data_IF_795874064616
#
_entry.id   IF_795874064616
#
_cell.length_a   1.000
_cell.length_b   1.000
_cell.length_c   1.000
_cell.angle_alpha   90.00
_cell.angle_beta   90.00
_cell.angle_gamma   90.00
#
_symmetry.space_group_name_H-M   'P 1'
#
loop_
_entity.id
_entity.type
_entity.pdbx_description
1 polymer ?
#
# COMPACT_ATOMS: atom_id res chain seq x y z
N UNK A 1 9.67 -3.77 -20.14
CA UNK A 1 9.38 -3.92 -19.00
C UNK A 1 7.90 -3.42 -19.33
N UNK A 2 7.01 -4.96 -19.10
CA UNK A 2 5.87 -4.71 -19.23
C UNK A 2 5.12 -4.34 -18.25
N UNK A 3 3.76 -4.13 -18.70
CA UNK A 3 2.64 -3.19 -17.30
C UNK A 3 2.81 -4.31 -15.84
N UNK A 4 2.61 -3.77 -14.67
CA UNK A 4 2.53 -4.92 -14.20
C UNK A 4 1.24 -4.55 -13.49
N UNK A 5 0.16 -5.61 -13.34
CA UNK A 5 -1.26 -5.77 -13.01
C UNK A 5 -1.35 -6.27 -12.09
N UNK A 6 -2.27 -5.69 -11.07
CA UNK A 6 -1.92 -6.25 -9.32
C UNK A 6 -4.10 -6.34 -9.55
N UNK A 7 -4.53 -7.37 -9.20
CA UNK A 7 -6.16 -7.31 -9.07
C UNK A 7 -6.30 -6.44 -7.69
N UNK A 8 -7.63 -5.65 -7.68
CA UNK A 8 -7.82 -4.67 -6.71
C UNK A 8 -9.57 -5.83 -6.34
N UNK A 9 -9.79 -5.80 -5.19
CA UNK A 9 -10.50 -6.72 -4.58
C UNK A 9 -11.92 -5.61 -3.91
N UNK A 10 -13.06 -5.72 -4.27
CA UNK A 10 -13.82 -5.08 -4.00
C UNK A 10 -14.73 -6.43 -3.04
N UNK A 11 -15.08 -6.11 -1.67
CA UNK A 11 -15.66 -7.27 -0.73
C UNK A 11 -16.83 -6.59 -0.33
N UNK A 12 -18.00 -7.31 0.17
CA UNK A 12 -18.97 -7.22 0.59
C UNK A 12 -19.35 -8.44 1.69
N UNK A 13 -19.86 -7.61 2.68
CA UNK A 13 -20.39 -8.75 3.70
C UNK A 13 -22.28 -8.95 3.66
N UNK A 14 -23.18 -9.64 3.47
CA UNK A 14 -24.14 -9.93 3.33
C UNK A 14 -24.73 -10.95 4.38
N UNK A 15 -25.09 -10.56 5.26
CA UNK A 15 -25.82 -11.79 6.25
C UNK A 15 -24.94 -12.86 6.87
N UNK A 16 -23.83 -12.56 7.12
CA UNK A 16 -22.38 -13.07 7.55
C UNK A 16 -21.96 -13.83 6.49
N UNK A 17 -22.47 -13.57 5.20
CA UNK A 17 -21.50 -14.06 4.17
C UNK A 17 -20.61 -13.24 3.47
N UNK A 18 -19.41 -13.60 3.15
CA UNK A 18 -18.57 -12.51 2.40
C UNK A 18 -18.15 -13.25 0.80
N UNK A 19 -18.90 -12.01 0.21
CA UNK A 19 -18.41 -12.07 -1.56
C UNK A 19 -17.42 -11.18 -2.33
N UNK A 20 -16.55 -11.41 -2.14
CA UNK A 20 -15.06 -11.04 -3.14
C UNK A 20 -15.35 -11.01 -4.82
N UNK A 21 -15.41 -9.76 -5.36
CA UNK A 21 -15.31 -9.73 -6.68
C UNK A 21 -13.86 -9.26 -6.76
N UNK A 22 -13.27 -9.72 -8.00
CA UNK A 22 -12.47 -8.83 -8.41
C UNK A 22 -12.95 -7.30 -9.32
N UNK A 23 -12.49 -5.89 -8.94
CA UNK A 23 -13.23 -4.87 -9.47
C UNK A 23 -12.66 -4.36 -10.71
N UNK A 24 -10.85 -3.91 -10.33
CA UNK A 24 -10.60 -3.92 -11.42
C UNK A 24 -8.68 -4.22 -11.35
N UNK A 25 -7.68 -3.75 -12.26
CA UNK A 25 -6.70 -4.25 -11.67
C UNK A 25 -6.10 -2.38 -11.86
N UNK A 26 -5.02 -2.70 -10.73
CA UNK A 26 -4.26 -1.64 -10.67
C UNK A 26 -3.19 -2.00 -11.35
N UNK A 27 -2.63 -0.53 -12.38
CA UNK A 27 -1.94 -1.41 -13.43
C UNK A 27 -0.85 -0.11 -13.69
N UNK A 28 0.17 -0.65 -13.71
CA UNK A 28 1.39 0.63 -13.48
C UNK A 28 2.12 0.18 -14.52
N UNK A 29 2.20 1.18 -15.41
CA UNK A 29 2.56 1.01 -16.60
C UNK A 29 3.71 1.97 -17.07
N UNK A 30 3.95 2.99 -16.00
CA UNK A 30 5.29 3.70 -16.32
C UNK A 30 6.44 2.90 -15.49
N UNK A 31 7.45 3.01 -16.44
CA UNK A 31 8.85 2.01 -15.75
C UNK A 31 9.48 2.47 -15.05
N UNK A 32 9.79 2.98 -15.33
CA UNK A 32 10.34 4.19 -13.27
C UNK A 32 9.55 4.65 -12.63
N UNK A 33 9.80 4.01 -11.41
CA UNK A 33 8.99 4.64 -10.29
C UNK A 33 9.56 5.27 -9.29
N UNK A 34 8.71 6.39 -8.58
CA UNK A 34 9.84 7.63 -7.84
C UNK A 34 9.02 7.13 -6.50
N UNK A 35 9.58 7.60 -5.54
CA UNK A 35 8.48 7.39 -3.93
C UNK A 35 9.61 8.74 -3.37
N UNK A 36 9.30 9.46 -2.48
CA UNK A 36 9.73 10.81 -1.97
C UNK A 36 9.93 9.87 -0.48
N UNK A 37 11.18 10.57 0.35
CA UNK A 37 11.53 10.26 1.36
C UNK A 37 11.19 11.73 1.98
N UNK A 38 9.90 10.91 3.04
CA UNK A 38 9.26 12.78 3.73
C UNK A 38 10.34 13.07 4.57
N UNK A 39 11.41 12.55 5.34
CA UNK A 39 11.95 12.98 5.97
C UNK A 39 13.21 14.30 5.27
N UNK A 40 13.44 14.38 3.72
CA UNK A 40 14.03 15.03 2.89
C UNK A 40 13.04 16.30 2.21
N UNK A 41 12.09 15.75 2.57
CA UNK A 41 10.75 16.66 1.65
C UNK A 41 10.60 18.07 2.57
N UNK A 42 10.83 19.29 1.86
CA UNK A 42 9.50 20.23 2.82
C UNK A 42 8.84 20.79 1.78
N UNK A 43 7.77 19.87 0.91
CA UNK A 43 6.75 20.43 -0.22
C UNK A 43 7.37 21.44 -0.83
N UNK A 44 8.62 22.21 -1.51
CA UNK A 44 9.03 23.31 -2.03
C UNK A 44 8.43 22.82 -3.67
N UNK A 45 7.96 22.22 -3.67
CA UNK A 45 7.63 22.06 -5.43
C UNK A 45 8.45 22.04 -6.07
N UNK A 46 9.56 21.82 -6.26
CA UNK A 46 10.67 21.64 -7.29
C UNK A 46 10.85 20.15 -7.70
N UNK A 47 10.40 19.48 -6.95
CA UNK A 47 10.17 18.21 -7.71
C UNK A 47 8.80 17.77 -8.73
N UNK A 48 8.34 18.64 -8.79
CA UNK A 48 7.16 19.24 -9.76
C UNK A 48 7.35 19.09 -11.14
N UNK A 49 8.40 20.16 -11.40
CA UNK A 49 9.54 20.65 -12.89
C UNK A 49 10.36 20.14 -12.45
N UNK A 50 10.95 18.98 -12.08
CA UNK A 50 12.72 18.33 -12.44
C UNK A 50 11.84 16.92 -12.30
N UNK A 51 10.75 16.45 -12.10
CA UNK A 51 10.69 15.24 -12.46
C UNK A 51 10.35 14.29 -13.41
N UNK A 52 11.31 13.05 -13.65
CA UNK A 52 11.12 12.24 -15.09
C UNK A 52 10.00 11.48 -15.13
N UNK A 53 8.87 11.67 -13.98
CA UNK A 53 7.93 10.71 -14.26
C UNK A 53 6.31 11.69 -14.09
N UNK A 54 5.45 11.03 -14.14
CA UNK A 54 4.08 12.02 -14.29
C UNK A 54 3.79 12.14 -12.93
N UNK A 55 3.66 13.61 -12.67
CA UNK A 55 2.50 13.98 -11.71
C UNK A 55 4.11 15.01 -10.47
N UNK A 56 3.01 15.52 -9.30
CA UNK A 56 4.23 16.03 -8.48
C UNK A 56 4.60 15.13 -6.99
N UNK A 57 5.98 15.18 -7.30
CA UNK A 57 6.41 13.32 -6.07
C UNK A 57 6.11 13.94 -4.62
N UNK A 58 5.92 15.41 -4.30
CA UNK A 58 5.31 15.68 -2.80
C UNK A 58 4.00 15.34 -2.66
N UNK A 59 2.88 15.09 -3.58
CA UNK A 59 1.47 15.10 -3.88
C UNK A 59 1.25 13.78 -3.70
N UNK A 60 1.73 12.87 -4.83
CA UNK A 60 0.83 12.33 -5.75
C UNK A 60 1.36 11.03 -5.75
N UNK A 61 3.39 11.03 -5.05
CA UNK A 61 3.71 9.87 -4.83
C UNK A 61 3.94 9.03 -3.32
N UNK A 62 3.93 7.58 -3.44
CA UNK A 62 4.44 7.33 -2.40
C UNK A 62 5.26 7.81 -1.27
N UNK A 63 4.77 8.59 -0.15
CA UNK A 63 5.60 9.33 0.58
C UNK A 63 6.37 8.39 1.77
N UNK A 64 7.63 8.01 1.92
CA UNK A 64 7.76 7.21 2.97
C UNK A 64 8.62 8.38 4.07
N UNK A 65 8.88 7.84 5.39
CA UNK A 65 9.32 8.22 6.70
C UNK A 65 10.34 6.99 6.98
N UNK A 66 11.43 7.52 7.80
CA UNK A 66 12.45 6.34 7.62
C UNK A 66 12.48 6.05 9.23
N UNK A 67 12.22 7.12 10.16
CA UNK A 67 12.02 6.64 11.83
C UNK A 67 10.14 6.64 11.49
N UNK A 68 10.05 5.69 12.86
CA UNK A 68 8.70 5.53 13.50
C UNK A 68 8.35 6.80 13.96
N UNK A 69 9.02 7.70 15.09
CA UNK A 69 8.64 9.00 15.48
C UNK A 69 8.55 10.26 13.83
N UNK A 70 8.82 10.22 12.80
CA UNK A 70 8.52 10.57 11.64
C UNK A 70 7.26 10.42 10.94
N UNK A 71 7.10 8.76 11.03
CA UNK A 71 6.01 8.99 10.94
C UNK A 71 4.36 8.66 11.19
N UNK A 72 4.99 8.96 12.99
CA UNK A 72 4.01 9.21 13.76
C UNK A 72 3.88 10.75 13.74
N UNK A 73 4.66 11.65 13.23
CA UNK A 73 4.15 12.83 13.44
C UNK A 73 3.52 13.75 12.01
N UNK A 74 3.27 12.59 11.32
CA UNK A 74 2.19 13.29 10.08
C UNK A 74 1.00 12.44 9.91
N UNK A 75 0.35 13.48 8.47
CA UNK A 75 -0.92 12.57 8.93
C UNK A 75 -1.86 11.16 7.78
N UNK A 76 -0.09 11.53 6.52
CA UNK A 76 -0.53 10.50 5.54
C UNK A 76 0.86 10.11 5.41
N UNK A 77 1.00 8.88 4.97
CA UNK A 77 2.15 8.14 4.86
C UNK A 77 2.97 7.03 4.88
N UNK A 78 3.81 6.73 4.35
CA UNK A 78 4.40 4.77 4.86
C UNK A 78 5.82 4.74 5.91
N UNK A 79 5.81 3.69 6.31
CA UNK A 79 6.61 3.36 7.01
C UNK A 79 7.42 1.95 6.79
N UNK A 80 8.18 2.04 6.62
CA UNK A 80 8.68 0.01 6.28
C UNK A 80 10.02 -0.10 7.35
N UNK A 81 9.78 -1.02 7.61
CA UNK A 81 10.77 -2.22 8.61
C UNK A 81 10.58 -3.53 8.70
N UNK A 82 11.50 -3.80 8.73
CA UNK A 82 12.02 -5.64 9.19
C UNK A 82 10.86 -6.49 7.97
N UNK A 83 10.24 -6.21 7.29
CA UNK A 83 9.36 -6.72 6.63
C UNK A 83 7.99 -6.30 6.85
N UNK A 84 7.69 -5.20 7.77
CA UNK A 84 6.23 -4.74 7.61
C UNK A 84 6.37 -3.15 7.42
N UNK A 85 5.15 -3.00 6.53
CA UNK A 85 4.71 -2.11 5.38
C UNK A 85 3.80 -1.12 6.56
N UNK A 86 3.97 -0.09 7.30
CA UNK A 86 2.92 0.38 7.84
C UNK A 86 2.06 1.60 6.80
N UNK A 87 0.60 1.86 6.51
CA UNK A 87 0.72 2.69 6.02
C UNK A 87 -0.57 3.97 6.68
N UNK A 88 -0.45 5.34 7.07
CA UNK A 88 -0.88 5.89 7.44
C UNK A 88 -1.89 7.17 6.55
N UNK A 89 -3.06 7.13 7.07
CA UNK A 89 -4.17 7.82 6.28
C UNK A 89 -4.97 8.67 7.56
N UNK A 90 -4.97 10.01 7.72
CA UNK A 90 -5.66 10.77 8.69
C UNK A 90 -6.20 9.93 10.12
N UNK A 91 -4.83 9.37 10.84
CA UNK A 91 -5.30 8.40 12.10
C UNK A 91 -5.41 6.82 11.93
N UNK A 92 -6.33 6.26 10.46
CA UNK A 92 -6.26 5.29 10.24
C UNK A 92 -5.38 4.74 9.98
N UNK A 93 -4.59 3.87 10.41
CA UNK A 93 -3.40 2.83 10.08
C UNK A 93 -3.74 1.27 9.21
N UNK A 94 -3.09 1.07 8.19
CA UNK A 94 -3.11 -0.09 7.42
C UNK A 94 -1.72 -0.59 7.35
N UNK A 95 -1.39 -2.17 8.22
CA UNK A 95 -0.23 -2.71 8.06
C UNK A 95 -0.53 -3.89 7.10
N UNK A 96 0.67 -4.18 6.39
CA UNK A 96 0.83 -5.05 5.54
C UNK A 96 2.38 -6.34 5.92
N UNK A 97 2.15 -6.94 6.29
CA UNK A 97 3.93 -7.76 7.03
C UNK A 97 3.84 -8.83 5.63
N UNK A 98 5.32 -8.95 5.12
CA UNK A 98 5.49 -10.21 4.83
C UNK A 98 6.09 -11.01 5.56
N UNK A 99 5.25 -12.34 5.17
CA UNK A 99 5.49 -13.53 5.96
C UNK A 99 6.46 -14.92 4.42
N UNK A 100 6.57 -15.85 5.31
CA UNK A 100 7.08 -16.79 4.25
C UNK A 100 6.58 -16.80 2.65
N UNK A 101 5.43 -17.12 2.74
CA UNK A 101 4.49 -17.60 1.44
C UNK A 101 3.23 -16.90 1.24
N UNK A 102 2.79 -15.31 1.80
CA UNK A 102 1.89 -14.60 1.71
C UNK A 102 2.22 -13.31 2.37
N UNK A 103 1.11 -12.33 1.90
CA UNK A 103 1.54 -11.02 2.71
C UNK A 103 0.30 -10.81 3.13
N UNK A 104 0.49 -10.64 4.95
CA UNK A 104 -0.56 -10.53 5.82
C UNK A 104 -1.17 -8.92 5.69
N UNK A 105 -2.22 -8.51 5.67
CA UNK A 105 -3.09 -7.24 5.21
C UNK A 105 -3.69 -7.25 6.50
N UNK A 106 -3.44 -6.42 7.19
CA UNK A 106 -4.51 -5.80 8.35
C UNK A 106 -4.86 -4.26 8.35
N UNK A 107 -5.85 -4.37 8.38
CA UNK A 107 -6.87 -2.59 8.74
C UNK A 107 -7.70 -2.74 9.96
N UNK A 108 -8.06 -1.90 10.22
CA UNK A 108 -9.57 -1.53 11.17
C UNK A 108 -10.87 -2.46 11.06
N UNK A 109 -10.69 -2.85 9.87
CA UNK A 109 -12.08 -3.39 8.70
C UNK A 109 -11.86 -4.44 8.07
N UNK A 110 -10.92 -5.30 7.99
CA UNK A 110 -10.64 -6.52 7.24
C UNK A 110 -8.96 -6.60 7.90
N UNK A 111 -8.70 -8.09 7.63
CA UNK A 111 -7.55 -8.99 7.64
C UNK A 111 -7.47 -9.99 6.23
N UNK A 112 -6.42 -9.74 5.58
CA UNK A 112 -6.28 -10.62 4.32
C UNK A 112 -5.24 -10.92 3.98
N UNK A 113 -5.13 -12.28 3.11
CA UNK A 113 -3.96 -12.88 3.00
C UNK A 113 -3.85 -12.27 1.38
N UNK A 114 -2.57 -12.52 0.88
CA UNK A 114 -2.21 -12.08 -0.59
C UNK A 114 -1.52 -13.19 -1.03
N UNK A 115 -1.04 -13.92 -1.98
CA UNK A 115 -0.09 -14.33 -3.11
C UNK A 115 0.92 -13.67 -2.54
N UNK A 116 2.05 -13.93 -3.15
CA UNK A 116 2.93 -13.22 -3.01
C UNK A 116 3.34 -13.18 -4.11
N UNK A 117 3.63 -14.01 -5.50
CA UNK A 117 3.60 -13.98 -6.84
C UNK A 117 2.67 -12.96 -7.95
N UNK A 118 1.77 -13.55 -7.60
CA UNK A 118 0.12 -13.25 -8.08
C UNK A 118 -0.61 -12.21 -7.66
N UNK A 119 -0.38 -11.65 -6.21
CA UNK A 119 -1.28 -10.80 -5.74
C UNK A 119 -2.89 -11.01 -5.33
N UNK A 120 -2.87 -12.51 -5.51
CA UNK A 120 -4.17 -12.80 -5.68
C UNK A 120 -4.25 -12.84 -4.17
N UNK A 121 -5.87 -12.36 -4.25
CA UNK A 121 -6.26 -12.91 -2.39
C UNK A 121 -6.76 -14.22 -2.21
N UNK A 122 -5.86 -14.95 -1.20
CA UNK A 122 -6.49 -16.01 -0.77
C UNK A 122 -6.91 -16.55 1.10
N UNK A 123 -7.21 -15.19 1.45
CA UNK A 123 -7.94 -15.74 2.82
C UNK A 123 -8.76 -14.19 3.08
N UNK A 124 -9.79 -13.71 3.62
CA UNK A 124 -10.18 -12.69 4.17
C UNK A 124 -11.62 -12.79 5.21
N UNK A 125 -11.02 -12.17 6.11
CA UNK A 125 -12.17 -11.97 7.81
C UNK A 125 -12.10 -9.91 7.80
N UNK A 126 -13.54 -9.99 8.06
CA UNK A 126 -14.32 -8.73 8.41
C UNK A 126 -13.83 -9.10 10.22
N UNK A 127 -13.53 -7.94 11.07
CA UNK A 127 -12.97 -7.28 11.73
C UNK A 127 -13.91 -6.80 12.70
N UNK A 128 -15.34 -6.37 12.01
CA UNK A 128 -16.13 -5.52 12.28
C UNK A 128 -17.57 -5.95 11.72
N UNK A 129 -18.55 -6.00 12.34
CA UNK A 129 -19.88 -6.32 11.24
C UNK A 129 -20.47 -4.92 11.60
N UNK A 130 -19.87 -3.68 11.71
CA UNK A 130 -20.75 -2.33 11.37
C UNK A 130 -20.37 -1.98 9.90
N UNK A 131 -18.94 -2.57 9.27
CA UNK A 131 -18.99 -2.18 7.78
C UNK A 131 -19.42 -3.47 6.94
N UNK A 132 -19.99 -3.25 6.20
CA UNK A 132 -20.33 -4.59 4.94
C UNK A 132 -19.81 -3.88 3.61
N UNK A 133 -19.02 -3.24 3.59
CA UNK A 133 -18.04 -3.18 2.06
C UNK A 133 -16.53 -2.55 2.86
N UNK A 134 -15.50 -3.10 1.45
CA UNK A 134 -14.45 -2.36 1.59
C UNK A 134 -13.79 -2.82 0.37
N UNK A 135 -12.95 -1.62 -0.15
CA UNK A 135 -12.09 -1.67 -1.49
C UNK A 135 -10.32 -2.08 -1.25
N UNK A 136 -9.96 -2.61 -1.87
CA UNK A 136 -8.86 -3.29 -1.24
C UNK A 136 -7.75 -2.86 -2.24
N UNK A 137 -7.97 -1.57 -3.12
CA UNK A 137 -7.21 -0.59 -3.42
C UNK A 137 -5.60 -0.24 -2.77
N UNK A 138 -5.73 -0.07 -1.14
CA UNK A 138 -4.69 0.58 -0.99
C UNK A 138 -3.73 -0.81 -0.40
N UNK A 139 -4.16 -1.73 -0.21
CA UNK A 139 -3.55 -3.71 -0.02
C UNK A 139 -2.72 -3.54 -1.28
N UNK A 140 -3.35 -3.76 -2.20
CA UNK A 140 -2.89 -3.39 -3.87
C UNK A 140 -1.93 -3.06 -4.07
N UNK A 141 -1.35 -1.59 -3.27
CA UNK A 141 -0.64 -0.63 -3.86
C UNK A 141 0.50 -1.56 -2.61
N UNK A 142 -0.01 -1.38 -1.66
CA UNK A 142 0.82 -2.15 -0.26
C UNK A 142 1.92 -3.33 -0.80
N UNK A 143 1.23 -4.00 -1.31
CA UNK A 143 1.74 -5.51 -2.26
C UNK A 143 2.73 -4.93 -2.74
N UNK A 144 2.08 -4.33 -3.88
CA UNK A 144 3.34 -3.94 -4.80
C UNK A 144 5.15 -3.31 -4.03
N UNK A 145 4.52 -2.03 -3.50
CA UNK A 145 5.68 -1.39 -2.23
C UNK A 145 6.41 -2.61 -1.58
N UNK A 146 5.82 -3.21 -0.88
CA UNK A 146 6.99 -3.95 0.00
C UNK A 146 7.42 -5.18 -0.91
N UNK A 147 7.02 -5.27 -2.20
CA UNK A 147 7.81 -6.36 -2.89
C UNK A 147 8.63 -5.65 -3.67
N UNK A 148 8.69 -4.17 -3.89
CA UNK A 148 9.97 -3.20 -4.61
C UNK A 148 10.82 -2.95 -3.63
N UNK A 149 10.66 -2.85 -2.70
CA UNK A 149 11.23 -2.49 -1.32
C UNK A 149 12.56 -2.82 -0.87
N UNK A 150 12.28 -4.36 -1.21
CA UNK A 150 13.11 -5.67 -0.72
C UNK A 150 14.18 -5.43 -1.36
N UNK A 151 14.28 -4.55 -2.44
CA UNK A 151 16.09 -4.07 -3.36
C UNK A 151 16.21 -3.22 -3.06
N UNK A 152 15.89 -2.13 -1.85
CA UNK A 152 16.11 -0.72 -2.10
C UNK A 152 17.23 -1.07 -0.66
N UNK A 153 18.39 -0.40 -0.38
CA UNK A 153 19.41 -0.33 0.52
C UNK A 153 18.86 0.61 1.50
N UNK A 154 18.06 1.52 1.30
CA UNK A 154 17.72 2.51 2.49
C UNK A 154 16.94 1.88 3.36
N UNK A 155 16.31 0.90 3.32
CA UNK A 155 15.18 0.37 3.56
C UNK A 155 15.64 -1.38 4.03
N UNK A 156 16.67 -1.54 3.93
CA UNK A 156 17.93 -2.88 4.88
C UNK A 156 18.60 -2.81 5.64
#
# INVERSE_FOLDING_TARGET
MDAVNIPVYAITKNYGEITVKTERNFSITQRNQILTIGNFCNECGNCNTFCPTSGAPYKTKPMFYLTEESFNNEDVGYYYRDGVLKFKNNGSIEVLSYKKNYFAYESEIVNAKFNIDDFSLLDIKFNSDSVQEKNLHQAAEMCFLIKSLKEVSIFN
#
